data_IF_441144317596
#
_entry.id   IF_441144317596
#
_cell.length_a   1.000
_cell.length_b   1.000
_cell.length_c   1.000
_cell.angle_alpha   90.00
_cell.angle_beta   90.00
_cell.angle_gamma   90.00
#
_symmetry.space_group_name_H-M   'P 1'
#
loop_
_entity.id
_entity.type
_entity.pdbx_description
1 polymer ?
#
# COMPACT_ATOMS: atom_id res chain seq x y z
N UNK A 1 -5.27 1.76 8.66
CA UNK A 1 -3.95 2.37 9.42
C UNK A 1 -3.59 1.35 10.59
N UNK A 2 -2.16 0.92 10.53
CA UNK A 2 -1.30 0.27 11.76
C UNK A 2 -0.37 0.77 12.02
N UNK A 3 0.36 0.65 13.22
CA UNK A 3 1.32 0.74 14.02
C UNK A 3 1.96 -0.01 15.02
N UNK A 4 3.30 0.09 14.68
CA UNK A 4 4.00 -0.91 16.06
C UNK A 4 4.71 0.12 16.29
N UNK A 5 4.94 0.48 17.82
CA UNK A 5 5.81 0.68 18.77
C UNK A 5 6.94 -0.28 19.47
N UNK A 6 7.86 -0.28 19.50
CA UNK A 6 8.98 -0.95 19.88
C UNK A 6 8.81 -1.30 21.21
N UNK A 7 9.00 -2.34 21.43
CA UNK A 7 8.63 -2.62 23.16
C UNK A 7 9.00 -3.36 23.67
N UNK A 8 9.05 -4.02 24.85
CA UNK A 8 9.90 -4.68 25.39
C UNK A 8 9.57 -6.45 25.49
N UNK A 9 7.94 -6.42 24.81
CA UNK A 9 7.90 -7.49 24.73
C UNK A 9 8.22 -8.30 22.93
N UNK A 10 8.64 -9.88 23.17
CA UNK A 10 8.83 -10.11 21.69
C UNK A 10 7.58 -10.16 20.74
N UNK A 11 8.06 -10.31 19.69
CA UNK A 11 7.05 -10.02 18.51
C UNK A 11 6.76 -8.74 18.17
N UNK A 12 5.87 -8.45 17.28
CA UNK A 12 5.11 -7.39 16.61
C UNK A 12 3.32 -7.08 16.64
N UNK A 13 3.26 -6.28 17.67
CA UNK A 13 2.13 -5.92 18.45
C UNK A 13 1.09 -5.07 17.77
N UNK A 14 0.81 -5.01 16.58
CA UNK A 14 0.04 -4.24 15.77
C UNK A 14 -0.94 -2.96 16.40
N UNK A 15 -1.35 -1.88 16.62
CA UNK A 15 -2.08 -1.19 17.06
C UNK A 15 -2.96 -0.46 15.60
N UNK A 16 -4.37 -0.77 15.28
CA UNK A 16 -4.98 -0.06 14.58
C UNK A 16 -5.73 0.93 14.85
N UNK A 17 -5.44 2.44 13.99
CA UNK A 17 -6.78 3.15 14.04
C UNK A 17 -7.24 3.68 12.79
N UNK A 18 -7.95 5.09 13.00
CA UNK A 18 -8.47 5.56 11.63
C UNK A 18 -7.82 6.79 12.37
N UNK A 19 -7.16 7.11 10.39
CA UNK A 19 -7.15 8.47 10.25
C UNK A 19 -7.57 9.53 9.05
N UNK A 20 -8.34 10.80 9.16
CA UNK A 20 -8.70 11.30 7.73
C UNK A 20 -8.14 12.01 7.25
N UNK A 21 -6.74 12.25 7.72
CA UNK A 21 -5.82 12.96 7.47
C UNK A 21 -4.29 12.46 7.40
N UNK A 22 -2.97 12.10 6.70
CA UNK A 22 -2.15 11.75 6.70
C UNK A 22 -1.21 13.26 7.13
N UNK A 23 -1.38 13.78 7.31
CA UNK A 23 -0.07 15.25 7.97
C UNK A 23 0.24 14.85 8.93
N UNK A 24 -0.02 14.15 9.97
CA UNK A 24 0.59 14.28 11.07
C UNK A 24 1.23 13.11 11.73
N UNK A 25 1.04 11.65 10.62
CA UNK A 25 1.88 10.93 10.17
C UNK A 25 3.32 11.23 9.55
N UNK A 26 3.09 11.96 8.60
CA UNK A 26 4.17 12.45 7.29
C UNK A 26 4.72 13.31 8.38
N UNK A 27 4.35 14.29 9.07
CA UNK A 27 5.10 14.96 10.24
C UNK A 27 6.27 14.08 11.52
N UNK A 28 5.30 13.12 11.57
CA UNK A 28 6.77 12.23 12.55
C UNK A 28 7.66 11.47 11.78
N UNK A 29 7.36 11.12 10.34
CA UNK A 29 8.17 10.73 9.40
C UNK A 29 9.31 11.45 8.83
N UNK A 30 9.00 12.62 8.71
CA UNK A 30 9.81 13.95 8.84
C UNK A 30 10.84 13.75 9.75
N UNK A 31 10.58 13.31 11.07
CA UNK A 31 11.47 13.77 12.33
C UNK A 31 12.34 12.70 12.19
N UNK A 32 12.32 11.84 11.22
CA UNK A 32 12.85 10.65 11.37
C UNK A 32 12.69 9.20 12.29
N UNK A 33 11.72 9.86 12.70
CA UNK A 33 10.81 8.81 13.92
C UNK A 33 10.82 7.98 13.87
N UNK A 34 9.66 7.95 12.50
CA UNK A 34 9.16 6.44 11.76
C UNK A 34 9.41 6.43 10.28
N UNK A 35 9.36 5.02 10.23
CA UNK A 35 9.27 4.34 8.59
C UNK A 35 7.78 4.41 8.61
N UNK A 36 7.33 4.38 7.07
CA UNK A 36 5.88 4.64 6.43
C UNK A 36 5.38 3.67 5.81
N UNK A 37 5.21 2.52 5.46
CA UNK A 37 4.60 2.02 4.15
C UNK A 37 2.96 2.18 3.99
N UNK A 38 2.74 2.49 3.00
CA UNK A 38 1.31 3.54 2.50
C UNK A 38 1.19 2.23 1.23
N UNK A 39 -0.47 1.68 0.90
CA UNK A 39 -0.53 0.98 0.11
C UNK A 39 -2.00 2.64 -0.47
N UNK A 40 -0.80 3.15 -1.06
CA UNK A 40 -1.28 4.25 -1.83
C UNK A 40 -0.10 4.67 -2.89
N UNK A 41 0.08 4.77 -4.39
CA UNK A 41 0.59 5.11 -4.92
C UNK A 41 1.93 6.40 -5.09
N UNK A 42 3.09 6.11 -4.79
CA UNK A 42 3.97 7.32 -4.66
C UNK A 42 4.49 7.81 -6.21
N UNK A 43 4.35 8.98 -6.62
CA UNK A 43 5.01 8.82 -8.45
C UNK A 43 4.36 8.60 -9.22
N UNK A 44 3.82 9.75 -9.72
CA UNK A 44 2.22 9.60 -10.84
C UNK A 44 3.14 9.70 -11.94
N UNK A 45 3.15 9.10 -13.14
CA UNK A 45 3.90 9.06 -14.37
C UNK A 45 2.73 10.07 -15.32
N UNK A 46 3.29 10.88 -16.26
CA UNK A 46 3.06 11.92 -17.34
C UNK A 46 1.98 10.44 -18.39
N UNK A 47 2.70 9.83 -18.92
CA UNK A 47 2.28 9.11 -19.81
C UNK A 47 2.80 7.34 -19.40
N UNK A 48 2.09 6.41 -20.44
CA UNK A 48 2.46 5.11 -20.25
C UNK A 48 2.00 4.77 -18.80
N UNK A 49 3.05 3.98 -18.32
CA UNK A 49 2.36 2.85 -16.94
C UNK A 49 4.12 2.71 -16.12
N UNK A 50 3.26 2.64 -15.46
CA UNK A 50 4.86 2.92 -13.99
C UNK A 50 5.26 1.57 -14.22
N UNK A 51 6.93 1.47 -14.31
CA UNK A 51 7.69 0.06 -14.27
C UNK A 51 6.85 -0.67 -13.08
N UNK A 52 7.25 0.00 -11.97
CA UNK A 52 7.26 -0.68 -10.41
C UNK A 52 5.63 -1.82 -10.92
N UNK A 53 4.58 -0.75 -11.23
CA UNK A 53 3.12 -1.83 -11.63
C UNK A 53 3.58 -2.87 -12.16
N UNK A 54 4.28 -2.84 -13.24
CA UNK A 54 4.51 -4.04 -13.86
C UNK A 54 5.13 -5.41 -13.55
N UNK A 55 6.51 -4.50 -12.44
CA UNK A 55 7.33 -5.35 -11.86
C UNK A 55 6.19 -6.30 -10.51
N UNK A 56 5.68 -5.53 -10.26
CA UNK A 56 4.56 -5.99 -8.78
C UNK A 56 3.88 -6.72 -9.48
N UNK A 57 3.06 -6.94 -10.35
CA UNK A 57 2.43 -8.02 -11.44
C UNK A 57 2.69 -8.96 -11.54
N UNK A 58 4.07 -9.33 -11.68
CA UNK A 58 5.10 -10.25 -12.41
C UNK A 58 5.43 -11.18 -10.83
N UNK A 59 5.59 -10.10 -9.78
CA UNK A 59 5.04 -11.19 -8.14
C UNK A 59 4.84 -11.95 -8.00
N UNK A 60 3.20 -11.63 -8.64
CA UNK A 60 2.05 -12.05 -7.90
C UNK A 60 1.64 -13.52 -8.69
N UNK A 61 0.82 -14.24 -8.17
CA UNK A 61 0.14 -15.73 -8.72
C UNK A 61 -0.69 -14.83 -9.86
N UNK A 62 -0.39 -15.82 -10.93
CA UNK A 62 -1.07 -15.53 -12.25
C UNK A 62 -2.38 -14.85 -12.55
N UNK A 63 -3.69 -15.42 -11.43
CA UNK A 63 -4.75 -15.18 -10.77
C UNK A 63 -5.10 -13.98 -9.85
N UNK A 64 -3.68 -13.81 -10.04
CA UNK A 64 -4.06 -12.33 -8.47
C UNK A 64 -3.37 -10.66 -9.37
N UNK A 65 -2.54 -11.09 -10.50
CA UNK A 65 -1.99 -9.51 -11.15
C UNK A 65 -3.25 -8.53 -11.41
N UNK A 66 -4.08 -8.63 -11.40
CA UNK A 66 -5.18 -7.61 -11.26
C UNK A 66 -5.52 -7.14 -10.02
N UNK A 67 -4.95 -7.35 -8.49
CA UNK A 67 -4.85 -6.85 -7.61
C UNK A 67 -3.51 -5.32 -7.83
N UNK A 68 -2.51 -5.63 -8.80
CA UNK A 68 -2.14 -4.27 -8.74
C UNK A 68 -2.68 -3.58 -9.89
N UNK A 69 -3.42 -2.67 -10.12
CA UNK A 69 -3.97 -1.95 -11.17
C UNK A 69 -3.35 -0.59 -11.67
N UNK A 70 -3.28 -0.16 -12.51
CA UNK A 70 -2.50 0.99 -13.19
C UNK A 70 -3.05 2.32 -12.61
N UNK A 71 -2.15 2.92 -12.34
CA UNK A 71 -1.97 4.21 -11.60
C UNK A 71 -2.48 5.60 -12.75
N UNK A 72 -3.53 6.47 -12.17
CA UNK A 72 -3.95 7.34 -13.13
C UNK A 72 -2.33 8.05 -13.62
N UNK A 73 -2.54 8.53 -14.81
CA UNK A 73 -1.89 9.50 -14.94
C UNK A 73 -2.09 11.26 -14.50
N UNK A 74 -1.02 11.69 -14.57
CA UNK A 74 -0.94 12.60 -13.54
C UNK A 74 -1.51 13.87 -14.16
N UNK A 75 -2.17 14.03 -15.31
CA UNK A 75 -3.38 15.08 -15.55
C UNK A 75 -4.59 14.62 -15.09
N UNK A 76 -4.97 13.49 -15.19
CA UNK A 76 -6.24 12.47 -14.69
C UNK A 76 -6.21 13.14 -13.04
N UNK A 77 -5.13 13.67 -12.14
CA UNK A 77 -5.18 14.10 -10.77
C UNK A 77 -6.13 14.98 -10.14
N UNK A 78 -6.35 16.04 -11.28
CA UNK A 78 -7.49 17.51 -10.86
C UNK A 78 -8.94 17.28 -10.77
N UNK A 79 -8.86 15.81 -11.33
CA UNK A 79 -10.54 15.57 -12.07
C UNK A 79 -11.32 15.19 -10.88
N UNK A 80 -12.55 15.87 -11.10
CA UNK A 80 -13.77 15.84 -10.21
C UNK A 80 -15.27 15.18 -10.19
N UNK A 81 -14.80 14.43 -11.82
CA UNK A 81 -15.83 13.64 -11.97
C UNK A 81 -14.83 12.22 -12.79
N UNK A 82 -15.55 11.44 -12.57
CA UNK A 82 -15.05 9.88 -13.00
C UNK A 82 -14.77 9.93 -14.52
N UNK A 83 -15.76 10.96 -15.01
CA UNK A 83 -16.07 10.82 -17.04
C UNK A 83 -14.71 12.05 -16.88
N UNK A 84 -14.45 12.90 -16.35
CA UNK A 84 -13.40 13.74 -16.76
C UNK A 84 -11.92 13.05 -16.49
N UNK A 85 -12.36 12.26 -15.66
CA UNK A 85 -11.00 11.48 -14.99
C UNK A 85 -10.35 10.77 -16.40
N UNK A 86 -11.41 9.77 -16.98
CA UNK A 86 -11.41 9.13 -18.10
C UNK A 86 -11.04 9.67 -19.25
N UNK A 87 -11.44 10.97 -19.61
CA UNK A 87 -11.19 11.60 -20.63
C UNK A 87 -9.63 12.12 -20.32
N UNK A 88 -9.34 12.69 -19.74
CA UNK A 88 -8.06 13.21 -19.21
C UNK A 88 -6.98 11.95 -19.38
N UNK A 89 -6.81 10.81 -18.61
CA UNK A 89 -6.25 9.77 -18.71
C UNK A 89 -6.01 9.42 -19.75
N UNK A 90 -7.49 9.24 -20.75
CA UNK A 90 -7.46 8.18 -22.28
C UNK A 90 -6.54 9.53 -23.11
N UNK A 91 -6.54 10.77 -23.03
CA UNK A 91 -5.63 11.66 -23.85
C UNK A 91 -4.36 11.81 -23.49
N UNK A 92 -3.90 11.08 -22.25
CA UNK A 92 -2.03 11.02 -21.81
C UNK A 92 -2.19 9.31 -22.13
N UNK A 93 -3.06 8.68 -21.97
CA UNK A 93 -2.34 7.31 -21.79
C UNK A 93 -2.90 6.12 -22.91
N UNK A 94 -3.78 6.58 -23.71
CA UNK A 94 -4.64 5.99 -24.30
C UNK A 94 -5.86 4.93 -24.09
N UNK A 95 -5.93 5.15 -22.46
CA UNK A 95 -6.91 4.28 -21.57
C UNK A 95 -7.58 5.46 -20.82
N UNK A 96 -8.63 4.44 -20.49
CA UNK A 96 -9.63 5.44 -19.32
C UNK A 96 -9.42 4.36 -17.97
N UNK A 97 -9.06 5.73 -16.62
CA UNK A 97 -9.16 4.94 -15.75
C UNK A 97 -10.13 3.65 -14.72
N UNK A 98 -10.12 2.89 -13.76
CA UNK A 98 -10.85 1.88 -13.25
C UNK A 98 -11.77 2.56 -12.19
N UNK A 99 -12.56 1.96 -12.10
CA UNK A 99 -13.47 2.85 -10.91
C UNK A 99 -12.81 2.69 -9.68
N UNK A 100 -12.41 1.77 -9.86
CA UNK A 100 -11.29 1.36 -8.30
C UNK A 100 -10.16 2.70 -8.24
N UNK A 101 -9.40 2.50 -9.21
CA UNK A 101 -8.56 3.58 -9.54
C UNK A 101 -9.15 4.98 -9.08
N UNK A 102 -10.32 5.35 -9.73
CA UNK A 102 -10.88 6.60 -9.91
C UNK A 102 -11.71 6.95 -7.47
N UNK A 103 -12.01 5.93 -7.26
CA UNK A 103 -12.18 5.58 -5.90
C UNK A 103 -11.01 6.12 -5.12
N UNK A 104 -9.58 5.74 -5.50
CA UNK A 104 -8.83 6.17 -4.33
C UNK A 104 -8.08 7.65 -5.02
N UNK A 105 -8.10 7.95 -5.81
CA UNK A 105 -8.11 9.34 -6.64
C UNK A 105 -8.04 10.72 -5.71
N UNK A 106 -8.51 10.92 -4.78
CA UNK A 106 -9.05 11.91 -3.62
C UNK A 106 -7.68 11.77 -2.31
N UNK A 107 -7.21 10.33 -2.23
CA UNK A 107 -6.20 9.80 -1.74
C UNK A 107 -4.51 9.69 -2.15
N UNK A 108 -4.33 9.45 -3.17
CA UNK A 108 -3.68 9.83 -4.40
C UNK A 108 -3.21 11.16 -4.56
N UNK A 109 -3.78 12.63 -4.60
CA UNK A 109 -4.24 13.63 -4.35
C UNK A 109 -3.37 14.00 -3.36
N UNK A 110 -3.82 13.48 -1.82
CA UNK A 110 -3.58 13.94 -0.64
C UNK A 110 -1.54 13.57 -0.68
N UNK A 111 -1.62 12.13 -1.01
CA UNK A 111 -0.38 11.69 -1.15
C UNK A 111 0.72 12.17 -1.81
N UNK A 112 0.03 12.34 -3.01
CA UNK A 112 1.46 13.76 -4.20
C UNK A 112 1.58 15.07 -3.57
N UNK A 113 0.67 15.60 -2.72
CA UNK A 113 0.22 17.10 -2.02
C UNK A 113 1.50 16.69 -0.98
N UNK A 114 1.47 16.11 -0.27
CA UNK A 114 2.26 15.34 0.57
C UNK A 114 3.77 15.50 0.66
N UNK A 115 3.97 14.80 -0.52
CA UNK A 115 5.29 13.98 -0.66
C UNK A 115 6.46 14.60 -1.26
N UNK A 116 7.71 14.61 -1.16
CA UNK A 116 8.54 15.44 -1.96
C UNK A 116 10.02 14.28 -1.61
N UNK A 117 10.84 14.71 -2.19
CA UNK A 117 11.96 12.83 -2.67
C UNK A 117 12.63 13.10 -1.23
N UNK A 118 12.86 13.33 -0.62
CA UNK A 118 13.63 13.69 0.85
C UNK A 118 12.56 13.04 1.79
N UNK A 119 11.24 13.54 1.40
CA UNK A 119 10.22 12.48 2.63
C UNK A 119 10.25 11.04 2.07
N UNK A 120 10.67 10.50 0.97
CA UNK A 120 10.40 9.19 0.28
C UNK A 120 11.97 8.02 1.04
N UNK A 121 12.51 8.44 1.45
CA UNK A 121 13.68 8.31 2.71
C UNK A 121 12.47 7.52 3.84
N UNK A 122 11.68 7.87 4.14
CA UNK A 122 10.43 7.75 5.45
C UNK A 122 9.73 6.82 5.02
N UNK A 123 9.11 7.85 4.39
CA UNK A 123 7.29 6.96 2.92
C UNK A 123 7.96 6.10 2.25
N UNK A 124 7.33 5.27 1.97
CA UNK A 124 7.63 4.46 1.03
C UNK A 124 5.82 3.84 0.37
N UNK A 125 5.63 3.29 -0.88
CA UNK A 125 4.12 2.81 -1.45
C UNK A 125 5.11 1.31 -1.24
N UNK A 126 4.12 0.69 -0.50
CA UNK A 126 3.78 -0.79 -0.25
C UNK A 126 2.58 -1.43 -1.09
N UNK A 127 2.74 -2.28 -1.70
CA UNK A 127 1.25 -3.58 -1.59
C UNK A 127 1.28 -4.79 -1.36
N UNK A 128 0.19 -5.06 -0.16
CA UNK A 128 0.10 -6.00 0.81
C UNK A 128 -0.30 -7.32 -0.09
N UNK A 129 -0.68 -7.10 -0.85
CA UNK A 129 -0.28 -8.72 -2.47
C UNK A 129 1.22 -8.98 -2.48
N UNK A 130 1.77 -7.59 -3.00
CA UNK A 130 2.85 -8.28 -3.49
C UNK A 130 3.71 -8.44 -2.08
N UNK A 131 3.69 -7.68 -0.79
CA UNK A 131 3.98 -8.27 0.65
C UNK A 131 3.92 -9.82 0.55
N UNK A 132 3.01 -10.36 0.69
CA UNK A 132 2.01 -11.23 0.82
C UNK A 132 3.50 -12.25 -0.17
N UNK A 133 2.94 -12.01 -1.65
CA UNK A 133 3.49 -13.07 -2.45
C UNK A 133 5.05 -13.11 -2.47
N UNK A 134 6.14 -12.10 -1.99
CA UNK A 134 7.61 -12.43 -1.43
C UNK A 134 7.63 -13.24 -0.60
N UNK A 135 7.00 -12.98 0.40
CA UNK A 135 7.55 -13.80 2.04
C UNK A 135 6.77 -15.16 1.56
N UNK A 136 5.66 -15.49 0.62
CA UNK A 136 5.73 -16.86 0.57
C UNK A 136 5.99 -17.35 -0.57
N UNK A 137 7.16 -16.82 -1.94
CA UNK A 137 7.58 -17.10 -2.93
C UNK A 137 6.34 -17.50 -4.08
N UNK A 138 5.42 -16.36 -4.11
CA UNK A 138 4.53 -16.36 -4.95
C UNK A 138 3.88 -17.36 -5.01
N UNK A 139 3.28 -18.06 -3.79
CA UNK A 139 1.85 -19.02 -3.44
C UNK A 139 0.75 -18.18 -3.60
N UNK A 140 -0.06 -18.83 -3.95
CA UNK A 140 -1.56 -18.00 -4.07
C UNK A 140 -2.23 -18.32 -2.96
N UNK A 141 -2.23 -17.45 -1.80
CA UNK A 141 -3.37 -17.26 -0.79
C UNK A 141 -4.93 -17.47 -0.85
N UNK A 142 -5.09 -17.52 -1.99
CA UNK A 142 -7.02 -17.36 -2.00
C UNK A 142 -7.30 -15.90 -1.78
N UNK A 143 -8.81 -15.88 -2.24
CA UNK A 143 -9.37 -14.30 -2.00
C UNK A 143 -9.48 -14.16 -0.66
N UNK A 144 -8.84 -12.76 -0.26
CA UNK A 144 -8.77 -12.43 1.13
C UNK A 144 -9.74 -12.12 1.68
N UNK A 145 -11.23 -11.64 0.69
CA UNK A 145 -12.61 -12.25 1.76
C UNK A 145 -12.92 -13.05 1.82
N UNK A 146 -12.75 -14.17 1.30
CA UNK A 146 -12.77 -15.62 2.25
C UNK A 146 -11.64 -15.97 3.60
N UNK A 147 -12.86 -16.91 3.95
CA UNK A 147 -12.39 -17.05 5.85
C UNK A 147 -10.68 -18.09 5.33
N UNK A 148 -10.64 -18.82 4.68
CA UNK A 148 -9.25 -19.94 4.18
C UNK A 148 -8.22 -18.62 3.77
N UNK A 149 -8.51 -17.64 3.02
CA UNK A 149 -7.66 -16.59 2.26
C UNK A 149 -6.92 -15.74 3.73
N UNK A 150 -8.02 -15.16 4.23
CA UNK A 150 -7.82 -14.46 6.12
C UNK A 150 -6.78 -15.90 6.65
N UNK A 151 -6.88 -16.56 6.95
CA UNK A 151 -6.81 -17.39 8.06
C UNK A 151 -4.99 -17.74 7.16
N UNK A 152 -4.77 -18.07 5.85
CA UNK A 152 -3.44 -18.26 5.23
C UNK A 152 -2.25 -16.70 5.34
N UNK A 153 -3.38 -15.48 5.11
CA UNK A 153 -2.65 -14.54 5.70
C UNK A 153 -1.99 -14.04 7.05
N UNK A 154 -2.96 -14.45 8.13
CA UNK A 154 -2.47 -14.47 9.60
C UNK A 154 -1.34 -15.31 9.57
N UNK A 155 -1.42 -16.32 8.74
CA UNK A 155 -0.15 -17.46 9.37
C UNK A 155 0.87 -16.88 8.58
N UNK A 156 0.72 -16.38 7.38
CA UNK A 156 2.24 -15.46 7.05
C UNK A 156 2.67 -14.73 7.98
N UNK A 157 1.55 -13.74 8.47
CA UNK A 157 2.37 -12.27 9.73
C UNK A 157 2.85 -13.21 10.44
N UNK A 158 1.72 -14.25 11.10
CA UNK A 158 2.68 -15.07 12.60
C UNK A 158 4.02 -15.48 12.35
N UNK A 159 4.15 -16.23 10.98
CA UNK A 159 5.47 -16.58 11.06
C UNK A 159 6.16 -15.27 10.84
N UNK A 160 6.49 -14.25 10.29
CA UNK A 160 7.65 -13.20 10.29
C UNK A 160 7.15 -12.86 11.93
N UNK A 161 6.47 -13.35 12.75
CA UNK A 161 6.41 -12.53 14.51
C UNK A 161 5.46 -11.38 14.81
N UNK A 162 4.51 -11.51 13.91
CA UNK A 162 3.49 -10.84 14.23
C UNK A 162 2.54 -11.10 14.89
N UNK A 163 2.11 -10.79 16.24
CA UNK A 163 1.03 -11.12 17.00
C UNK A 163 -0.08 -10.78 16.77
N UNK A 164 -0.74 -11.92 15.97
CA UNK A 164 -2.42 -10.90 15.87
C UNK A 164 -3.55 -12.49 15.05
N UNK A 165 -4.07 -12.22 16.13
CA UNK A 165 -5.44 -13.69 15.44
C UNK A 165 -6.30 -12.98 14.63
N UNK A 166 -7.03 -13.39 14.39
CA UNK A 166 -8.79 -13.33 13.79
C UNK A 166 -9.54 -12.94 14.82
N UNK A 167 -9.62 -13.38 16.52
CA UNK A 167 -10.03 -12.82 17.07
C UNK A 167 -10.04 -11.02 17.36
N UNK A 168 -8.45 -10.95 17.36
CA UNK A 168 -8.26 -9.46 17.39
C UNK A 168 -8.40 -8.67 16.54
N UNK A 169 -8.44 -9.37 15.27
CA UNK A 169 -8.98 -8.46 14.33
C UNK A 169 -10.40 -8.36 14.23
N UNK A 170 -11.20 -9.01 14.49
CA UNK A 170 -12.79 -9.34 14.81
C UNK A 170 -12.94 -8.04 15.59
N UNK A 171 -12.58 -8.19 16.93
CA UNK A 171 -12.48 -7.25 18.09
C UNK A 171 -11.93 -5.82 17.64
N UNK A 172 -10.29 -5.49 16.74
CA UNK A 172 -10.35 -4.21 16.13
C UNK A 172 -11.41 -3.43 15.51
N UNK A 173 -11.72 -4.70 14.37
CA UNK A 173 -13.20 -4.05 13.78
C UNK A 173 -14.17 -3.61 14.07
N UNK A 174 -14.50 -4.21 15.30
CA UNK A 174 -16.17 -3.41 16.29
C UNK A 174 -15.59 -2.65 17.17
N UNK A 175 -14.37 -2.08 17.64
CA UNK A 175 -13.38 -0.82 18.42
C UNK A 175 -13.69 0.40 17.26
N UNK A 176 -12.91 -0.31 16.07
CA UNK A 176 -12.93 1.08 14.90
C UNK A 176 -14.47 1.39 14.20
N UNK A 177 -15.48 0.80 14.24
CA UNK A 177 -16.72 0.55 13.55
C UNK A 177 -17.24 -0.31 12.72
N UNK A 178 -17.58 -0.92 12.45
CA UNK A 178 -17.63 -1.98 11.11
C UNK A 178 -18.19 -1.74 9.98
N UNK A 179 -18.62 -0.47 10.10
CA UNK A 179 -18.76 0.48 8.87
C UNK A 179 -17.49 0.91 8.31
N UNK A 180 -16.55 0.97 8.92
CA UNK A 180 -15.35 2.15 8.41
C UNK A 180 -14.49 1.24 7.94
N UNK A 181 -14.36 0.05 8.57
CA UNK A 181 -13.25 -0.98 8.32
C UNK A 181 -13.69 -2.76 7.78
N UNK A 182 -13.42 -3.13 7.10
CA UNK A 182 -13.42 -4.32 6.60
C UNK A 182 -12.14 -5.51 7.30
N UNK A 183 -11.97 -6.47 7.57
CA UNK A 183 -10.93 -7.63 8.56
C UNK A 183 -10.07 -7.21 7.10
N UNK A 184 -10.45 -7.69 6.12
CA UNK A 184 -9.09 -7.70 4.74
C UNK A 184 -8.65 -6.33 5.16
N UNK A 185 -9.39 -4.91 5.47
CA UNK A 185 -8.45 -3.72 5.81
C UNK A 185 -7.20 -3.54 6.88
N UNK A 186 -7.65 -4.36 7.77
CA UNK A 186 -7.05 -4.54 9.11
C UNK A 186 -5.88 -5.55 8.50
N UNK A 187 -5.84 -6.66 8.02
CA UNK A 187 -4.86 -7.78 7.41
C UNK A 187 -3.96 -7.04 6.57
N UNK A 188 -4.13 -6.04 5.61
CA UNK A 188 -3.34 -5.02 4.81
C UNK A 188 -2.62 -4.07 5.22
N UNK A 189 -3.38 -3.22 6.23
CA UNK A 189 -2.71 -2.39 7.34
C UNK A 189 -1.28 -3.39 8.26
N UNK A 190 -2.14 -4.51 8.81
CA UNK A 190 -0.82 -5.55 9.26
C UNK A 190 0.38 -5.67 8.79
N UNK A 191 0.24 -6.05 7.01
CA UNK A 191 0.92 -6.17 6.33
C UNK A 191 1.67 -4.78 5.75
N UNK A 192 1.30 -4.02 5.72
CA UNK A 192 2.58 -2.48 5.62
C UNK A 192 3.04 -2.27 7.11
N UNK A 193 2.63 -2.55 7.89
CA UNK A 193 3.52 -2.77 8.88
C UNK A 193 4.81 -3.50 8.84
N UNK A 194 4.40 -4.70 8.58
CA UNK A 194 5.73 -5.63 8.23
C UNK A 194 6.56 -5.08 7.50
N UNK A 195 5.97 -4.26 6.34
CA UNK A 195 7.16 -3.80 5.21
C UNK A 195 7.31 -2.80 5.64
N UNK A 196 7.16 -1.73 6.65
CA UNK A 196 7.52 -0.77 7.43
C UNK A 196 9.14 -1.44 8.13
N UNK A 197 8.60 -2.13 8.92
CA UNK A 197 10.01 -3.40 9.41
C UNK A 197 10.53 -3.56 8.26
N UNK A 198 10.51 -3.88 7.76
CA UNK A 198 11.40 -4.29 6.68
C UNK A 198 12.27 -3.35 6.24
N UNK A 199 11.82 -2.27 5.36
CA UNK A 199 12.20 -1.09 5.25
C UNK A 199 13.60 -0.84 6.22
N UNK A 200 12.64 -0.74 7.83
CA UNK A 200 13.72 -0.27 8.97
C UNK A 200 15.18 -1.23 8.59
N UNK A 201 14.71 -2.61 8.59
CA UNK A 201 15.86 -3.15 9.17
C UNK A 201 16.75 -3.16 7.64
N UNK A 202 16.44 -2.25 6.30
CA UNK A 202 17.03 -3.06 5.38
C UNK A 202 16.48 -4.07 4.67
N UNK A 203 15.99 -5.13 5.00
CA UNK A 203 15.21 -6.11 4.39
C UNK A 203 14.35 -6.15 3.47
N UNK A 204 13.97 -4.97 2.60
CA UNK A 204 12.85 -4.80 1.88
C UNK A 204 13.20 -5.45 0.54
N UNK A 205 11.96 -5.74 -0.21
CA UNK A 205 13.08 -5.46 -1.85
C UNK A 205 11.96 -4.88 -2.47
N UNK A 206 12.67 -3.62 -3.57
CA UNK A 206 11.88 -2.96 -4.66
C UNK A 206 11.90 -3.19 -5.83
N UNK A 207 10.91 -3.08 -6.20
CA UNK A 207 9.66 -2.98 -7.77
C UNK A 207 10.04 -1.92 -8.17
N UNK A 208 10.27 -1.72 -9.70
CA UNK A 208 10.81 -2.45 -10.19
C UNK A 208 12.99 -2.18 -9.36
N UNK A 209 13.87 -3.37 -9.78
CA UNK A 209 15.70 -3.24 -9.28
C UNK A 209 15.72 -1.76 -9.79
N UNK A 210 15.51 -1.34 -10.74
CA UNK A 210 16.33 0.09 -11.70
C UNK A 210 14.84 1.13 -11.52
N UNK A 211 14.59 1.73 -10.20
CA UNK A 211 13.94 3.26 -10.08
C UNK A 211 13.97 4.12 -11.17
N UNK A 212 12.45 4.36 -11.51
CA UNK A 212 12.62 5.39 -12.44
C UNK A 212 11.92 6.94 -11.42
N UNK A 213 11.76 7.90 -12.02
CA UNK A 213 11.12 9.37 -11.06
C UNK A 213 9.98 9.98 -11.95
N UNK A 214 9.38 10.21 -11.50
CA UNK A 214 8.51 11.11 -11.70
C UNK A 214 8.54 12.79 -12.05
N UNK A 215 7.98 13.34 -12.74
CA UNK A 215 7.98 15.15 -13.17
C UNK A 215 8.61 15.54 -11.68
N UNK A 216 8.25 15.44 -10.65
CA UNK A 216 8.49 15.94 -8.90
C UNK A 216 9.69 15.35 -8.43
N UNK A 217 10.27 14.64 -9.19
CA UNK A 217 11.11 13.81 -8.78
C UNK A 217 11.00 12.19 -7.82
N UNK A 218 9.99 11.73 -7.68
CA UNK A 218 9.58 11.15 -6.51
C UNK A 218 9.88 9.70 -7.06
N UNK A 219 10.41 9.13 -6.30
CA UNK A 219 10.25 7.80 -7.28
C UNK A 219 9.34 6.72 -7.38
N UNK A 220 9.25 5.98 -8.67
CA UNK A 220 7.98 5.30 -8.51
C UNK A 220 8.42 3.82 -8.35
N UNK A 221 8.39 3.67 -6.79
CA UNK A 221 8.70 2.36 -6.62
C UNK A 221 7.38 1.77 -6.10
N UNK A 222 7.45 0.05 -5.51
CA UNK A 222 6.78 -0.28 -4.69
C UNK A 222 7.52 -1.24 -3.76
N UNK A 223 7.60 -1.49 -2.50
CA UNK A 223 8.46 -2.01 -2.03
C UNK A 223 7.56 -3.56 -0.77
N UNK A 224 8.45 -4.25 -0.81
CA UNK A 224 7.80 -5.34 0.33
C UNK A 224 8.48 -5.67 1.12
#
# INVERSE_FOLDING_TARGET
>A
MARVVEGNEPGLHPEFFIRTNLQPIFAEARKGVAVVAIDIPIGIPETGERHCDISAREELPSGRKSCVFPVPMRSALPATSYLEACLLNHKASGRRISVQSFGILPKIREIDRLMTPGLQQFVREAHPEVTFAVLTNRTDLGNKKRAEGRAKRLAVLAAEGMKLSLDDICQQRILLGRHLVQVDDLIDAAACVLTAKRIGNRQHVCFPTTVCKDSRKLRMEIVS
#
